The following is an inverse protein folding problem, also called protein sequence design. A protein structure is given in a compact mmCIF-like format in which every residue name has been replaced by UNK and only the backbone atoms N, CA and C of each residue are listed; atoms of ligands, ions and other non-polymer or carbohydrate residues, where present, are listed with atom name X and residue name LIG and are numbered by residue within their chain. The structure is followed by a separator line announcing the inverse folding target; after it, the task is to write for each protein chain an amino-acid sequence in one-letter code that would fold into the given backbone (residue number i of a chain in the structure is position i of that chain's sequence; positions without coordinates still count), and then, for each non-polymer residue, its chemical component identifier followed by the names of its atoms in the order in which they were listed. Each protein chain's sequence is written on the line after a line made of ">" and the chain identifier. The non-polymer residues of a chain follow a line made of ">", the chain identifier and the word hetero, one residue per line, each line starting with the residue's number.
data_IF_126844669118
#
_entry.id   IF_126844669118
#
_cell.length_a   1.000
_cell.length_b   1.000
_cell.length_c   1.000
_cell.angle_alpha   90.00
_cell.angle_beta   90.00
_cell.angle_gamma   90.00
#
_symmetry.space_group_name_H-M   'P 1'
#
loop_
_entity.id
_entity.type
_entity.pdbx_description
1 polymer ?
#
# COMPACT_ATOMS: atom_id res chain seq x y z
N UNK A 1 3.61 -9.48 -13.06
CA UNK A 1 3.76 -9.61 -14.95
C UNK A 1 4.79 -10.22 -15.29
N UNK A 2 4.87 -11.48 -15.96
CA UNK A 2 5.33 -12.34 -16.57
C UNK A 2 4.83 -12.72 -18.31
N UNK A 3 5.64 -12.36 -19.55
CA UNK A 3 5.12 -12.55 -21.19
C UNK A 3 3.83 -12.07 -21.55
N UNK A 4 3.46 -11.10 -21.24
CA UNK A 4 2.18 -10.20 -22.32
C UNK A 4 2.83 -9.06 -23.19
N UNK A 5 2.41 -8.76 -24.53
CA UNK A 5 3.49 -7.76 -24.85
C UNK A 5 2.62 -6.17 -24.61
N UNK A 6 3.81 -5.44 -23.96
CA UNK A 6 3.32 -4.40 -23.75
C UNK A 6 2.94 -3.10 -24.75
N UNK A 7 1.67 -2.64 -25.20
CA UNK A 7 1.52 -2.11 -26.37
C UNK A 7 1.49 -0.81 -26.14
N UNK A 8 0.79 -0.23 -25.16
CA UNK A 8 0.67 1.14 -24.39
C UNK A 8 1.58 1.41 -23.27
N UNK A 9 1.21 2.62 -22.72
CA UNK A 9 1.97 3.06 -21.20
C UNK A 9 0.89 2.43 -20.50
N UNK A 10 -0.15 2.22 -20.83
CA UNK A 10 -2.06 2.24 -20.19
C UNK A 10 -1.41 0.27 -20.02
N UNK A 11 -0.71 -0.39 -20.52
CA UNK A 11 -1.02 -1.60 -20.48
C UNK A 11 0.01 -1.94 -19.39
N UNK A 12 0.95 -1.04 -18.46
CA UNK A 12 1.33 -1.20 -17.25
C UNK A 12 0.46 -0.47 -16.33
N UNK A 13 -0.61 -0.42 -16.33
CA UNK A 13 -1.39 0.33 -15.69
C UNK A 13 -2.31 -1.34 -14.90
N UNK A 14 -2.53 -1.94 -15.53
CA UNK A 14 -3.21 -3.18 -15.59
C UNK A 14 -4.45 -3.23 -15.98
N UNK A 15 -5.26 -3.90 -16.55
CA UNK A 15 -7.01 -4.07 -16.94
C UNK A 15 -7.07 -5.29 -15.38
N UNK A 16 -6.68 -5.89 -14.50
CA UNK A 16 -6.86 -6.35 -13.81
C UNK A 16 -7.01 -5.69 -12.32
N UNK A 17 -8.05 -5.98 -11.06
CA UNK A 17 -7.53 -5.34 -9.70
C UNK A 17 -6.02 -5.71 -9.29
N UNK A 18 -5.29 -6.81 -9.90
CA UNK A 18 -4.35 -7.39 -8.90
C UNK A 18 -3.33 -6.11 -9.58
N UNK A 19 -3.79 -6.28 -10.58
CA UNK A 19 -2.10 -5.22 -11.39
C UNK A 19 -2.21 -3.62 -10.75
N UNK A 20 -3.38 -2.92 -10.53
CA UNK A 20 -3.68 -1.67 -10.38
C UNK A 20 -3.35 -1.84 -8.73
N UNK A 21 -3.56 -3.44 -7.34
CA UNK A 21 -2.93 -3.61 -6.56
C UNK A 21 -1.41 -3.54 -6.21
N UNK A 22 -0.79 -4.02 -6.70
CA UNK A 22 0.68 -4.35 -7.51
C UNK A 22 1.21 -3.19 -7.75
N UNK A 23 1.31 -2.61 -8.46
CA UNK A 23 1.17 -0.67 -9.00
C UNK A 23 0.90 0.13 -7.62
N UNK A 24 -0.31 -0.12 -7.11
CA UNK A 24 -0.25 1.15 -5.68
C UNK A 24 1.16 0.45 -4.56
N UNK A 25 1.03 -0.94 -4.42
CA UNK A 25 1.67 -1.01 -3.29
C UNK A 25 3.33 -1.07 -3.72
N UNK A 26 4.07 -1.35 -4.69
CA UNK A 26 4.97 -0.91 -5.42
C UNK A 26 5.50 1.27 -5.25
N UNK A 27 4.24 1.59 -5.57
CA UNK A 27 4.45 3.01 -5.25
C UNK A 27 4.64 3.79 -4.19
N UNK A 28 3.87 2.92 -3.23
CA UNK A 28 3.75 3.22 -1.55
C UNK A 28 5.75 2.52 -1.37
N UNK A 29 5.49 1.73 -1.79
CA UNK A 29 7.18 1.31 -1.11
C UNK A 29 8.12 2.18 -1.60
N UNK A 30 8.09 2.83 -3.17
CA UNK A 30 9.21 3.56 -3.04
C UNK A 30 9.23 4.73 -3.08
N UNK A 31 8.21 5.11 -2.40
CA UNK A 31 7.87 7.05 -2.73
C UNK A 31 7.29 7.11 -1.09
N UNK A 32 8.32 7.52 -0.60
CA UNK A 32 8.21 8.22 1.43
C UNK A 32 6.68 8.95 1.38
N UNK A 33 7.29 10.09 0.55
CA UNK A 33 5.93 11.14 0.31
C UNK A 33 4.53 10.26 0.04
N UNK A 34 4.11 9.89 -0.75
CA UNK A 34 3.07 9.32 -1.24
C UNK A 34 2.53 8.19 -0.01
N UNK A 35 3.89 7.07 0.51
CA UNK A 35 3.53 6.52 1.65
C UNK A 35 3.08 7.25 2.83
N UNK A 36 3.71 8.30 3.26
CA UNK A 36 3.17 9.22 4.40
C UNK A 36 1.87 9.79 4.00
N UNK A 37 1.77 10.28 3.30
CA UNK A 37 0.17 10.55 3.21
C UNK A 37 -1.03 10.06 2.91
N UNK A 38 -1.03 8.62 2.84
CA UNK A 38 -1.38 8.04 2.21
C UNK A 38 -1.65 7.15 3.94
N UNK A 39 -0.75 7.06 4.81
CA UNK A 39 -1.07 6.95 6.25
C UNK A 39 -1.93 7.87 7.06
N UNK A 40 -1.68 9.16 6.62
CA UNK A 40 -2.18 10.58 7.19
C UNK A 40 -3.97 10.28 7.49
N UNK A 41 -3.84 9.83 6.05
CA UNK A 41 -5.45 9.84 5.46
C UNK A 41 -6.33 8.87 6.26
N UNK A 42 -5.11 7.53 6.69
CA UNK A 42 -6.38 5.88 6.68
C UNK A 42 -6.02 6.10 8.38
N UNK A 43 -5.02 6.90 8.98
CA UNK A 43 -4.41 6.90 10.29
C UNK A 43 -3.57 7.96 10.95
N UNK A 44 -5.24 9.06 10.62
CA UNK A 44 -4.72 10.28 11.38
C UNK A 44 -4.00 10.33 12.29
N UNK A 45 -2.86 11.38 12.75
CA UNK A 45 -2.54 11.30 14.15
C UNK A 45 -1.24 10.73 13.94
N UNK A 46 -1.11 9.69 13.30
CA UNK A 46 0.18 8.37 13.16
C UNK A 46 1.41 8.87 12.40
N UNK A 47 2.38 8.96 12.85
CA UNK A 47 3.76 9.00 12.10
C UNK A 47 4.71 7.73 11.49
N UNK A 48 5.21 7.71 10.25
CA UNK A 48 5.66 6.41 10.45
C UNK A 48 7.19 7.04 10.77
N UNK A 49 7.84 5.68 11.33
CA UNK A 49 9.31 5.78 11.71
C UNK A 49 10.19 4.80 10.29
N UNK A 50 11.32 4.35 10.10
CA UNK A 50 12.18 3.92 9.26
C UNK A 50 11.66 2.40 9.10
N UNK A 51 11.05 2.24 10.45
CA UNK A 51 10.83 0.49 10.23
C UNK A 51 9.73 0.31 9.21
N UNK A 52 9.04 1.03 8.40
CA UNK A 52 7.71 0.48 7.75
C UNK A 52 8.29 -0.23 6.75
N UNK A 53 7.69 -1.56 6.56
CA UNK A 53 7.76 -2.28 5.38
C UNK A 53 6.26 -2.54 4.30
N UNK A 54 6.50 -2.55 3.38
CA UNK A 54 5.41 -2.36 2.62
C UNK A 54 5.39 -4.18 1.58
N UNK A 55 4.61 -4.93 2.25
CA UNK A 55 4.44 -5.97 1.47
C UNK A 55 3.61 -6.09 0.33
N UNK A 56 4.08 -6.67 -0.61
CA UNK A 56 2.67 -7.60 -1.73
C UNK A 56 2.94 -8.51 -1.37
N UNK A 57 1.76 -9.03 -1.97
CA UNK A 57 1.43 -10.85 -1.62
C UNK A 57 1.26 -10.93 -3.18
N UNK A 58 1.94 -11.91 -3.48
CA UNK A 58 1.97 -12.42 -4.95
C UNK A 58 0.90 -13.99 -5.17
N UNK A 59 -0.22 -13.55 -5.81
CA UNK A 59 -1.16 -14.45 -6.26
C UNK A 59 -0.74 -15.85 -6.72
N UNK A 60 -0.84 -16.89 -5.40
CA UNK A 60 -0.15 -18.02 -5.56
C UNK A 60 -1.57 -18.91 -6.12
N UNK A 61 -1.90 -20.15 -7.21
CA UNK A 61 -3.12 -19.90 -7.82
C UNK A 61 -3.40 -20.98 -6.93
N UNK A 62 -3.78 -21.19 -5.68
CA UNK A 62 -4.43 -22.13 -4.66
C UNK A 62 -5.28 -21.94 -3.97
N UNK A 63 -5.01 -21.15 -3.58
CA UNK A 63 -6.26 -20.74 -2.00
C UNK A 63 -7.28 -19.35 -1.52
N UNK A 64 -8.46 -19.47 -1.52
CA UNK A 64 -9.47 -18.30 -1.32
C UNK A 64 -8.93 -17.04 -0.44
N UNK A 65 -8.05 -16.49 -1.11
CA UNK A 65 -8.32 -15.06 -0.28
C UNK A 65 -6.91 -14.13 0.17
N UNK A 66 -6.14 -13.36 -0.51
CA UNK A 66 -4.69 -13.05 -0.81
C UNK A 66 -5.18 -11.33 0.07
N UNK A 67 -4.45 -11.36 0.61
CA UNK A 67 -4.03 -9.70 0.93
C UNK A 67 -3.55 -8.92 -0.06
N UNK A 68 -4.05 -7.58 -0.57
CA UNK A 68 -3.40 -6.54 -1.61
C UNK A 68 -2.23 -6.30 -1.10
N UNK A 69 -2.39 -5.64 0.00
CA UNK A 69 -1.11 -5.12 0.37
C UNK A 69 -1.36 -4.71 2.05
N UNK A 70 -0.25 -5.36 2.44
CA UNK A 70 0.44 -5.43 4.10
C UNK A 70 1.65 -4.57 4.31
N UNK A 71 1.05 -3.21 4.95
CA UNK A 71 2.20 -2.52 5.40
C UNK A 71 2.16 -2.40 6.71
N UNK A 72 3.33 -2.68 7.47
CA UNK A 72 4.09 -3.24 8.52
C UNK A 72 4.87 -1.96 9.25
N UNK A 73 4.47 -1.22 9.80
CA UNK A 73 5.51 -0.58 11.00
C UNK A 73 4.90 -0.62 12.07
N UNK A 74 5.84 -1.87 12.66
CA UNK A 74 5.30 -2.55 14.49
C UNK A 74 5.47 -1.63 15.40
N UNK A 75 6.15 -0.01 15.46
CA UNK A 75 6.58 0.97 16.55
C UNK A 75 5.06 1.57 16.32
N UNK A 76 4.24 1.89 15.20
CA UNK A 76 3.37 2.73 15.07
C UNK A 76 1.95 2.39 14.41
N UNK A 77 2.28 1.49 13.45
CA UNK A 77 0.75 1.50 12.39
C UNK A 77 1.11 -0.36 11.54
N UNK A 78 -0.12 -0.99 11.75
CA UNK A 78 -0.31 -2.09 10.75
C UNK A 78 -1.40 -1.60 9.84
N UNK A 79 -1.02 -1.88 8.55
CA UNK A 79 -2.56 -2.10 7.72
C UNK A 79 -2.67 -2.85 6.84
N UNK A 80 -3.72 -3.81 6.80
CA UNK A 80 -4.08 -4.04 5.50
C UNK A 80 -4.94 -3.43 4.61
N UNK A 81 -4.80 -3.81 3.08
CA UNK A 81 -5.44 -2.57 2.21
C UNK A 81 -5.87 -4.28 1.36
N UNK A 82 -7.15 -4.27 1.05
CA UNK A 82 -8.12 -5.16 0.50
C UNK A 82 -8.75 -4.00 -0.90
N UNK A 83 -8.20 -4.21 -1.79
CA UNK A 83 -9.10 -3.71 -3.58
C UNK A 83 -10.52 -4.38 -3.63
N UNK A 84 -11.38 -3.72 -3.94
CA UNK A 84 -12.66 -4.50 -4.55
C UNK A 84 -13.23 -3.52 -5.40
N UNK A 85 -13.31 -4.29 -6.42
CA UNK A 85 -14.42 -3.97 -7.76
C UNK A 85 -15.83 -3.94 -6.85
N UNK A 86 -16.60 -2.72 -7.01
CA UNK A 86 -18.19 -3.36 -6.76
C UNK A 86 -18.42 -2.64 -5.53
N UNK A 87 -19.56 -3.35 -4.86
CA UNK A 87 -19.92 -3.04 -3.84
C UNK A 87 -19.32 -4.26 -2.96
N UNK A 88 -18.76 -5.33 -3.72
CA UNK A 88 -18.43 -6.14 -2.06
C UNK A 88 -17.47 -6.06 -1.25
N UNK A 89 -17.49 -6.68 0.06
CA UNK A 89 -16.67 -6.81 1.08
C UNK A 89 -16.11 -8.34 1.47
N UNK A 90 -14.89 -7.94 2.29
CA UNK A 90 -14.77 -9.46 2.25
C UNK A 90 -15.22 -10.20 2.75
N UNK A 91 -15.09 -11.78 2.78
CA UNK A 91 -15.88 -12.59 3.90
C UNK A 91 -15.73 -12.81 4.85
N UNK A 92 -16.56 -13.14 6.32
CA UNK A 92 -16.29 -13.25 7.68
C UNK A 92 -14.79 -14.08 7.60
N UNK A 93 -14.82 -14.91 6.51
CA UNK A 93 -13.51 -16.00 6.70
C UNK A 93 -12.55 -15.24 6.45
N UNK A 94 -12.65 -14.56 5.75
CA UNK A 94 -11.22 -13.75 5.36
C UNK A 94 -10.94 -12.45 6.23
N UNK A 95 -12.33 -12.13 6.82
CA UNK A 95 -11.85 -10.62 8.33
C UNK A 95 -11.19 -11.53 9.51
N UNK A 96 -11.65 -12.91 9.85
CA UNK A 96 -10.89 -13.72 10.74
C UNK A 96 -9.50 -14.00 10.41
N UNK A 97 -9.10 -14.35 9.10
CA UNK A 97 -7.79 -14.27 8.97
C UNK A 97 -6.99 -13.03 8.69
N UNK A 98 -7.79 -11.72 9.00
CA UNK A 98 -6.95 -10.38 9.22
C UNK A 98 -6.68 -10.09 10.52
N UNK A 99 -7.70 -10.26 11.40
CA UNK A 99 -7.58 -9.69 12.65
C UNK A 99 -6.61 -10.93 13.33
N UNK A 100 -6.14 -11.95 13.21
CA UNK A 100 -4.64 -13.12 13.40
C UNK A 100 -4.11 -11.98 13.31
N UNK A 101 -3.31 -11.36 11.67
CA UNK A 101 -2.45 -10.86 11.55
C UNK A 101 -1.94 -9.54 12.45
N UNK A 102 -3.29 -9.08 12.78
CA UNK A 102 -3.35 -7.90 13.21
C UNK A 102 -2.62 -8.15 14.57
N UNK A 103 -3.05 -9.28 15.27
CA UNK A 103 -2.40 -9.75 16.63
C UNK A 103 -0.89 -10.41 16.60
N UNK A 104 -0.84 -10.39 15.35
CA UNK A 104 0.79 -11.28 15.38
C UNK A 104 1.91 -10.28 15.30
N UNK A 105 1.87 -9.16 14.45
CA UNK A 105 2.16 -7.76 14.18
C UNK A 105 2.24 -6.93 15.51
N UNK A 106 0.74 -6.43 16.34
CA UNK A 106 0.90 -6.00 17.79
C UNK A 106 1.33 -4.50 17.68
N UNK A 107 1.03 -3.87 16.29
CA UNK A 107 1.49 -2.08 16.42
C UNK A 107 0.13 -1.50 17.41
N UNK A 108 0.34 -0.26 17.90
CA UNK A 108 -0.23 0.20 18.58
C UNK A 108 -1.12 0.90 17.85
N UNK A 109 -1.28 1.02 16.07
CA UNK A 109 -2.64 1.29 15.17
C UNK A 109 -2.96 -0.23 14.66
N UNK A 110 -3.71 -0.60 14.66
CA UNK A 110 -4.86 -1.31 13.42
C UNK A 110 -5.38 -0.57 12.30
N UNK A 111 -5.43 -0.84 10.94
CA UNK A 111 -6.16 -0.22 10.32
C UNK A 111 -6.22 -0.93 8.92
N UNK A 112 -7.90 -1.51 9.22
CA UNK A 112 -7.97 -2.42 7.62
C UNK A 112 -8.40 -1.58 6.69
N UNK A 113 -7.99 -1.57 5.37
CA UNK A 113 -8.35 -0.67 4.43
C UNK A 113 -8.97 -1.31 3.29
N UNK A 114 -10.39 -0.83 2.90
CA UNK A 114 -11.01 -1.20 1.39
C UNK A 114 -11.00 -0.02 0.69
N UNK A 115 -10.51 -0.60 -0.52
CA UNK A 115 -10.15 0.80 -1.23
C UNK A 115 -11.42 0.07 -3.06
N UNK A 116 -12.63 1.09 -3.01
CA UNK A 116 -13.20 0.34 -3.86
C UNK A 116 -13.01 1.77 -4.89
N UNK A 117 -13.81 1.43 -5.89
CA UNK A 117 -14.55 2.46 -7.01
C UNK A 117 -14.99 3.12 -6.53
N UNK A 118 -15.16 4.68 -7.27
CA UNK A 118 -15.77 5.84 -6.81
C UNK A 118 -17.00 5.88 -7.18
N UNK A 119 -18.11 6.24 -5.86
CA UNK A 119 -18.98 6.25 -5.94
C UNK A 119 -19.94 5.14 -5.10
N UNK A 120 -18.60 3.68 -4.81
CA UNK A 120 -19.05 2.90 -3.77
C UNK A 120 -18.64 3.12 -2.29
N UNK A 121 -18.48 3.78 -2.06
CA UNK A 121 -18.04 4.43 -0.91
C UNK A 121 -18.75 4.58 0.16
N UNK A 122 -19.73 4.83 0.18
CA UNK A 122 -20.91 5.26 1.14
C UNK A 122 -21.90 3.84 1.41
N UNK A 123 -21.89 3.07 0.56
CA UNK A 123 -22.39 1.67 0.87
C UNK A 123 -21.56 0.83 1.23
N UNK A 124 -20.39 0.54 1.05
CA UNK A 124 -19.15 0.10 1.58
C UNK A 124 -19.08 0.46 3.50
N UNK A 125 -18.97 1.80 3.37
CA UNK A 125 -19.05 2.25 4.68
C UNK A 125 -20.24 1.59 5.42
N UNK A 126 -21.45 1.67 4.41
CA UNK A 126 -22.67 1.18 5.64
C UNK A 126 -22.90 -0.26 5.70
N UNK A 127 -22.25 -1.14 4.97
CA UNK A 127 -21.92 -2.50 5.27
C UNK A 127 -20.95 -2.99 6.19
N UNK A 128 -20.07 -1.81 6.34
CA UNK A 128 -18.82 -2.11 7.06
C UNK A 128 -19.32 -1.73 8.57
N UNK A 129 -20.03 -1.28 8.79
CA UNK A 129 -20.88 -0.09 9.94
C UNK A 129 -21.72 -1.17 10.84
N UNK A 130 -22.21 -2.82 10.08
CA UNK A 130 -21.95 -3.44 10.44
C UNK A 130 -21.70 -4.80 11.35
N UNK A 131 -20.09 -4.34 10.93
CA UNK A 131 -19.49 -5.63 11.60
C UNK A 131 -18.73 -4.53 12.66
N UNK A 132 -18.52 -5.77 13.59
CA UNK A 132 -17.41 -4.76 14.58
C UNK A 132 -16.17 -5.81 14.53
N UNK A 133 -15.07 -4.57 14.69
CA UNK A 133 -14.37 -4.86 14.77
C UNK A 133 -13.56 -5.13 15.90
N UNK A 134 -12.91 -5.91 16.48
CA UNK A 134 -11.90 -6.02 17.83
C UNK A 134 -10.66 -4.95 18.07
N UNK A 135 -10.60 -3.94 19.14
CA UNK A 135 -9.54 -2.77 19.56
C UNK A 135 -8.22 -3.41 19.22
N UNK A 136 -7.25 -3.20 18.29
CA UNK A 136 -7.43 -1.29 17.89
C UNK A 136 -7.64 -1.46 16.43
N UNK A 137 -8.54 -2.45 15.84
CA UNK A 137 -8.74 -2.47 14.43
C UNK A 137 -9.76 -1.23 14.08
N UNK A 138 -9.55 -0.41 13.38
CA UNK A 138 -10.65 0.37 12.72
C UNK A 138 -10.69 -0.04 10.95
N UNK A 139 -11.88 -0.05 10.68
CA UNK A 139 -11.94 -0.24 9.29
C UNK A 139 -11.86 1.15 8.30
N UNK A 140 -11.49 1.44 6.97
CA UNK A 140 -11.26 2.53 6.37
C UNK A 140 -11.64 2.90 4.87
N UNK A 141 -12.54 3.20 4.45
CA UNK A 141 -12.93 3.18 3.28
C UNK A 141 -12.48 4.40 1.91
N UNK A 142 -11.79 4.24 1.25
CA UNK A 142 -11.37 5.16 0.53
C UNK A 142 -11.25 4.41 -0.83
N UNK A 143 -11.36 5.34 -1.83
CA UNK A 143 -11.70 5.15 -3.61
C UNK A 143 -10.40 5.42 -4.10
N UNK A 144 -10.34 5.10 -5.48
CA UNK A 144 -8.79 4.52 -6.57
C UNK A 144 -8.88 6.62 -6.79
N UNK A 145 -10.34 7.07 -6.78
CA UNK A 145 -9.82 8.91 -7.70
C UNK A 145 -9.14 9.33 -5.83
N UNK A 146 -9.72 9.37 -5.07
CA UNK A 146 -9.07 9.90 -3.92
C UNK A 146 -7.88 9.61 -3.46
N UNK A 147 -7.58 8.07 -3.78
CA UNK A 147 -5.92 7.74 -3.56
C UNK A 147 -5.06 8.46 -5.28
N UNK A 148 -5.43 8.77 -5.88
CA UNK A 148 -5.10 9.21 -7.73
C UNK A 148 -4.85 11.17 -7.08
N UNK A 149 -5.58 11.27 -6.42
CA UNK A 149 -5.70 13.28 -5.77
C UNK A 149 -4.72 13.05 -4.74
N UNK A 150 -4.47 12.20 -3.84
CA UNK A 150 -3.41 12.25 -2.94
C UNK A 150 -2.19 11.80 -3.49
N UNK A 151 -1.64 10.78 -4.43
CA UNK A 151 -0.21 10.81 -4.87
C UNK A 151 -0.04 12.02 -6.03
N UNK A 152 -1.43 12.61 -6.96
CA UNK A 152 -0.68 13.98 -7.19
C UNK A 152 -0.97 14.87 -6.40
N UNK A 153 -0.85 14.96 -4.91
CA UNK A 153 -0.76 16.04 -4.34
C UNK A 153 1.31 15.40 -3.28
N UNK A 154 1.09 14.17 -3.32
CA UNK A 154 2.49 14.26 -2.83
C UNK A 154 3.05 14.72 -3.83
N UNK A 155 3.74 14.55 -5.06
CA UNK A 155 3.98 15.06 -6.65
C UNK A 155 4.41 16.07 -6.52
N UNK A 156 3.10 16.81 -6.53
CA UNK A 156 3.64 18.43 -6.12
C UNK A 156 4.37 19.08 -4.85
N UNK A 157 4.02 18.09 -3.80
CA UNK A 157 4.98 18.84 -2.99
C UNK A 157 5.95 18.37 -2.56
N UNK A 158 6.86 17.48 -3.57
CA UNK A 158 8.62 17.26 -3.93
C UNK A 158 8.72 17.97 -4.68
N UNK A 159 8.07 19.03 -5.45
CA UNK A 159 8.59 20.17 -6.99
C UNK A 159 8.14 21.64 -6.43
N UNK A 160 7.30 21.39 -4.94
CA UNK A 160 7.77 22.69 -4.23
C UNK A 160 8.08 23.32 -3.37
N UNK A 161 9.15 22.43 -2.59
CA UNK A 161 9.78 22.73 -1.62
C UNK A 161 10.96 23.24 -2.08
N UNK A 162 11.45 24.42 -1.08
CA UNK A 162 12.61 25.22 -1.80
C UNK A 162 13.79 24.02 -1.79
N UNK A 163 14.72 24.06 -3.17
CA UNK A 163 16.27 23.97 -3.10
C UNK A 163 16.64 24.04 -1.35
N UNK A 164 17.40 22.93 -1.06
CA UNK A 164 17.97 22.56 0.30
C UNK A 164 19.51 23.56 -0.08
N UNK A 165 19.66 24.41 1.20
CA UNK A 165 20.84 25.19 0.45
C UNK A 165 22.25 24.38 0.22
N UNK A 166 22.81 24.62 -0.46
CA UNK A 166 23.85 24.41 -1.49
C UNK A 166 24.74 23.75 -0.62
N UNK A 167 24.92 22.92 -0.06
CA UNK A 167 25.50 22.00 0.84
C UNK A 167 25.17 20.66 1.42
N UNK A 168 23.77 20.54 1.18
CA UNK A 168 23.57 19.05 1.11
C UNK A 168 22.48 18.15 0.34
N UNK A 169 23.22 17.70 -0.51
CA UNK A 169 22.89 16.94 -1.79
C UNK A 169 21.81 15.36 -1.59
N UNK A 170 20.62 16.22 -2.42
CA UNK A 170 20.41 14.86 -3.04
C UNK A 170 20.00 15.28 -4.71
N UNK A 171 20.68 14.24 -5.32
CA UNK A 171 20.58 14.22 -7.12
C UNK A 171 21.35 15.35 -7.49
N UNK A 172 22.40 15.05 -7.86
CA UNK A 172 23.54 15.28 -9.38
C UNK A 172 24.82 14.75 -9.03
N UNK A 173 24.92 13.95 -10.29
CA UNK A 173 25.54 14.08 -11.61
C UNK A 173 25.06 12.95 -12.60
N UNK A 174 24.80 13.35 -13.47
CA UNK A 174 25.09 12.53 -15.18
C UNK A 174 26.34 11.59 -15.08
N UNK A 175 26.13 10.44 -14.98
CA UNK A 175 27.05 9.49 -15.72
C UNK A 175 26.57 8.10 -15.42
N UNK A 176 26.61 7.03 -16.74
CA UNK A 176 25.76 5.69 -16.73
C UNK A 176 26.85 5.22 -15.79
N UNK A 177 26.81 4.81 -14.76
CA UNK A 177 27.16 3.81 -13.56
C UNK A 177 25.89 3.50 -12.57
N UNK A 178 25.32 2.21 -13.05
CA UNK A 178 24.85 1.97 -11.42
C UNK A 178 25.49 1.13 -10.51
N UNK A 179 25.34 2.34 -9.49
CA UNK A 179 25.66 1.63 -7.99
C UNK A 179 24.87 2.06 -6.94
N UNK A 180 24.24 1.13 -6.57
CA UNK A 180 23.73 1.22 -5.36
C UNK A 180 23.57 2.26 -4.25
N UNK A 181 22.60 2.97 -4.44
CA UNK A 181 22.73 3.94 -3.24
C UNK A 181 22.20 4.18 -1.97
N UNK A 182 22.82 4.09 -0.55
CA UNK A 182 22.79 3.04 0.26
C UNK A 182 21.27 3.70 1.36
N UNK A 183 20.54 4.62 0.84
CA UNK A 183 19.62 5.80 1.67
C UNK A 183 18.13 4.81 1.45
N UNK A 184 17.86 4.12 2.16
CA UNK A 184 16.53 3.26 2.37
C UNK A 184 16.91 1.89 1.26
N UNK A 185 17.11 1.11 2.34
CA UNK A 185 17.25 -0.47 1.98
C UNK A 185 15.69 -0.97 2.14
N UNK A 186 14.97 -0.39 1.41
CA UNK A 186 13.01 -1.46 1.39
C UNK A 186 13.53 -2.35 0.83
N UNK A 187 13.62 -3.52 1.75
CA UNK A 187 13.96 -5.19 1.76
C UNK A 187 12.64 -5.77 0.70
N UNK A 188 12.61 -6.10 -0.42
CA UNK A 188 11.59 -6.93 -0.99
C UNK A 188 11.82 -8.06 -0.82
N UNK A 189 11.40 -9.07 0.14
CA UNK A 189 11.46 -10.78 0.50
C UNK A 189 11.04 -11.15 -0.39
N UNK A 190 11.40 -11.56 -1.26
CA UNK A 190 11.04 -13.00 -2.29
C UNK A 190 11.09 -14.08 -1.40
N UNK A 191 10.07 -15.25 -1.40
CA UNK A 191 9.96 -16.32 -0.94
C UNK A 191 11.35 -17.17 -1.12
N UNK A 192 12.16 -18.21 -0.64
CA UNK A 192 13.20 -18.51 -0.87
C UNK A 192 12.57 -20.08 -1.68
N UNK A 193 13.09 -20.62 -2.77
CA UNK A 193 12.24 -21.38 -3.60
C UNK A 193 13.71 -22.32 -2.91
N UNK A 194 13.50 -23.30 -1.41
CA UNK A 194 14.16 -24.55 -1.72
C UNK A 194 13.33 -25.39 -2.61
N UNK A 195 14.05 -25.67 -3.76
CA UNK A 195 14.15 -27.42 -4.03
C UNK A 195 15.07 -28.32 -3.39
N UNK A 196 13.92 -29.49 -2.79
CA UNK A 196 14.46 -30.77 -2.99
C UNK A 196 13.43 -31.51 -3.41
#
# INVERSE_FOLDING_TARGET
>A
MHGRPISTVFDLLGHDENDMTASLGWALARNGELLRAFVARIAPGVRLGDDAVVELQEHDRGDGGFIDIELKAPSTVHVIVEAKRGWGLPSEEQLRRYETRFAFVGAPAARFVVLTQNGAEEVVRHRLGGWTLPAPINAVVMSWAELADLARRARLRLYSAPPSPAGSCPYRDAANTYEESPTCAIRTRTPSSSSR
#
